data_IF_778795283049
#
_entry.id   IF_778795283049
#
_cell.length_a   1.000
_cell.length_b   1.000
_cell.length_c   1.000
_cell.angle_alpha   90.00
_cell.angle_beta   90.00
_cell.angle_gamma   90.00
#
_symmetry.space_group_name_H-M   'P 1'
#
loop_
_entity.id
_entity.type
_entity.pdbx_description
1 polymer ?
#
# COMPACT_ATOMS: atom_id res chain seq x y z
N UNK A 1 26.80 -44.83 -49.34
CA UNK A 1 26.89 -44.17 -48.27
C UNK A 1 26.11 -42.95 -48.31
N UNK A 2 24.81 -43.63 -48.06
CA UNK A 2 23.87 -43.77 -46.78
C UNK A 2 24.26 -42.73 -45.63
N UNK A 3 23.15 -41.63 -45.82
CA UNK A 3 22.68 -40.88 -44.54
C UNK A 3 21.39 -41.34 -44.68
N UNK A 4 22.01 -42.00 -42.74
CA UNK A 4 20.93 -42.19 -41.86
C UNK A 4 20.46 -40.81 -40.84
N UNK A 5 20.00 -40.39 -41.02
CA UNK A 5 19.09 -39.17 -40.23
C UNK A 5 18.58 -40.20 -39.13
N UNK A 6 18.98 -40.00 -37.86
CA UNK A 6 18.34 -40.73 -36.57
C UNK A 6 18.06 -39.27 -35.58
N UNK A 7 16.53 -38.97 -35.36
CA UNK A 7 16.05 -38.16 -34.93
C UNK A 7 15.69 -38.89 -33.40
N UNK A 8 16.20 -37.89 -32.13
CA UNK A 8 15.92 -38.29 -30.82
C UNK A 8 16.62 -38.64 -29.93
N UNK A 9 17.32 -37.97 -29.23
CA UNK A 9 17.38 -37.70 -27.48
C UNK A 9 17.05 -37.00 -26.99
N UNK A 10 15.54 -36.54 -26.61
CA UNK A 10 15.02 -35.61 -25.37
C UNK A 10 15.71 -35.79 -24.21
N UNK A 11 17.00 -34.90 -23.60
CA UNK A 11 17.34 -35.12 -22.46
C UNK A 11 15.98 -34.52 -21.35
N UNK A 12 14.97 -35.51 -20.64
CA UNK A 12 14.69 -35.48 -19.72
C UNK A 12 15.67 -34.97 -18.29
N UNK A 13 16.01 -33.77 -18.49
CA UNK A 13 16.37 -32.86 -17.23
C UNK A 13 15.38 -32.96 -15.96
N UNK A 14 15.71 -33.41 -15.10
CA UNK A 14 14.38 -33.80 -13.95
C UNK A 14 15.05 -32.40 -13.15
N UNK A 15 14.29 -30.99 -13.57
CA UNK A 15 14.49 -29.87 -12.90
C UNK A 15 14.17 -30.24 -10.90
N UNK A 16 15.11 -30.69 -10.16
CA UNK A 16 14.59 -30.81 -8.57
C UNK A 16 13.71 -29.77 -8.40
N UNK A 17 12.65 -29.45 -8.28
CA UNK A 17 12.76 -28.06 -7.95
C UNK A 17 12.97 -28.38 -5.85
N UNK A 18 14.07 -27.78 -5.68
CA UNK A 18 15.09 -27.25 -4.38
C UNK A 18 13.47 -26.35 -4.13
N UNK A 19 12.51 -26.81 -3.42
CA UNK A 19 11.68 -25.53 -2.64
C UNK A 19 12.72 -24.80 -1.60
N UNK A 20 13.16 -23.39 -2.44
CA UNK A 20 14.00 -22.71 -0.94
C UNK A 20 12.47 -22.77 0.39
N UNK A 21 13.32 -22.92 1.18
CA UNK A 21 12.89 -23.00 2.54
C UNK A 21 11.71 -21.93 2.54
N UNK A 22 10.51 -21.51 3.13
CA UNK A 22 10.03 -20.29 3.58
C UNK A 22 11.34 -19.09 3.94
N UNK A 23 11.50 -18.68 3.35
CA UNK A 23 12.63 -17.46 3.83
C UNK A 23 11.30 -16.60 4.68
N UNK A 24 11.53 -16.79 6.08
CA UNK A 24 11.26 -15.85 6.94
C UNK A 24 11.83 -14.56 6.38
N UNK A 25 11.04 -13.94 5.19
CA UNK A 25 11.06 -12.56 5.31
C UNK A 25 10.11 -12.17 6.08
N UNK A 26 11.54 -11.86 7.71
CA UNK A 26 11.30 -10.95 8.71
C UNK A 26 10.31 -10.11 7.98
N UNK A 27 9.15 -9.51 7.92
CA UNK A 27 8.80 -8.67 7.62
C UNK A 27 9.48 -7.42 8.37
N UNK A 28 11.09 -6.91 8.23
CA UNK A 28 10.97 -5.90 8.53
C UNK A 28 9.55 -4.63 8.17
N UNK A 29 8.32 -4.89 8.92
CA UNK A 29 8.06 -3.81 9.27
C UNK A 29 8.66 -3.73 10.62
N UNK A 30 9.47 -2.75 9.93
CA UNK A 30 9.63 -1.48 10.33
C UNK A 30 8.36 -0.69 11.12
N UNK A 31 7.82 -1.26 11.59
CA UNK A 31 6.77 -0.18 12.73
C UNK A 31 7.84 0.91 12.74
N UNK A 32 7.48 1.47 12.12
CA UNK A 32 7.62 3.38 12.28
C UNK A 32 7.01 3.08 13.82
N UNK A 33 8.23 3.28 14.52
CA UNK A 33 8.32 3.26 15.34
C UNK A 33 8.13 5.11 15.96
N UNK A 34 7.30 5.96 15.62
CA UNK A 34 6.87 7.08 15.97
C UNK A 34 6.44 7.42 17.66
N UNK A 35 7.87 7.50 18.05
CA UNK A 35 7.61 7.29 20.00
C UNK A 35 7.29 9.10 19.78
N UNK A 36 6.01 9.41 19.68
CA UNK A 36 5.64 10.55 19.73
C UNK A 36 4.17 10.74 20.49
N UNK A 37 4.39 12.21 21.42
CA UNK A 37 3.61 11.44 23.04
C UNK A 37 2.30 11.88 22.42
N UNK A 38 0.97 10.87 23.33
CA UNK A 38 0.06 10.69 23.35
C UNK A 38 -1.12 11.92 23.19
N UNK A 39 -0.93 12.67 21.92
CA UNK A 39 -1.98 13.55 21.29
C UNK A 39 -3.00 12.55 21.66
N UNK A 40 -4.03 12.74 22.12
CA UNK A 40 -6.01 12.35 22.80
C UNK A 40 -6.27 11.28 21.99
N UNK A 41 -6.63 10.50 21.74
CA UNK A 41 -7.14 9.55 20.48
C UNK A 41 -8.46 10.27 20.15
N UNK A 42 -8.61 11.21 19.38
CA UNK A 42 -10.01 11.95 18.76
C UNK A 42 -9.57 13.41 18.19
N UNK A 43 -8.59 13.40 17.76
CA UNK A 43 -8.66 15.10 17.34
C UNK A 43 -9.26 15.24 15.78
N UNK A 44 -10.09 15.55 16.27
CA UNK A 44 -10.82 15.72 14.60
C UNK A 44 -10.10 16.66 13.74
N UNK A 45 -10.00 16.76 12.75
CA UNK A 45 -8.90 17.12 11.60
C UNK A 45 -9.85 18.71 12.05
N UNK A 46 -8.81 19.34 11.39
CA UNK A 46 -8.73 20.68 10.88
C UNK A 46 -9.60 21.10 9.50
N UNK A 47 -11.10 21.15 9.02
CA UNK A 47 -11.70 21.46 7.66
C UNK A 47 -10.93 22.70 6.47
N UNK A 48 -10.48 21.86 5.53
CA UNK A 48 -9.57 22.49 4.81
C UNK A 48 -8.11 22.21 4.69
N UNK A 49 -7.60 21.55 5.70
CA UNK A 49 -6.40 21.77 6.08
C UNK A 49 -5.87 20.25 5.53
N UNK A 50 -4.36 20.50 4.73
CA UNK A 50 -4.20 19.54 4.31
C UNK A 50 -2.99 18.32 5.36
N UNK A 51 -3.13 17.00 5.07
CA UNK A 51 -2.54 16.56 5.99
C UNK A 51 -1.89 15.16 5.36
N UNK A 52 -0.66 14.68 5.41
CA UNK A 52 0.11 13.58 5.14
C UNK A 52 -0.53 12.79 5.96
N UNK A 53 -0.70 11.34 5.11
CA UNK A 53 -0.65 10.08 5.42
C UNK A 53 -0.10 9.59 6.81
N UNK A 54 1.20 9.79 7.07
CA UNK A 54 1.81 9.40 8.03
C UNK A 54 1.33 10.42 9.47
N UNK A 55 0.34 11.99 9.53
CA UNK A 55 0.08 12.89 10.54
C UNK A 55 -1.40 12.39 10.75
N UNK A 56 -1.85 11.62 9.74
CA UNK A 56 -3.38 11.08 10.27
C UNK A 56 -3.28 9.95 11.20
N UNK A 57 -2.29 8.99 11.02
CA UNK A 57 -2.29 7.78 11.18
C UNK A 57 -1.31 7.99 12.36
N UNK A 58 -0.49 9.04 12.75
CA UNK A 58 0.11 9.13 14.03
C UNK A 58 0.13 10.35 14.64
N UNK A 59 -0.14 11.15 14.44
CA UNK A 59 -0.38 12.37 14.85
C UNK A 59 -2.00 12.56 15.56
N UNK A 60 -2.87 12.19 14.80
CA UNK A 60 -4.55 12.23 14.83
C UNK A 60 -5.18 11.15 14.95
N UNK A 61 -4.01 10.02 15.23
CA UNK A 61 -4.51 9.11 15.64
C UNK A 61 -5.91 7.87 15.11
N UNK A 62 -6.28 8.86 13.39
CA UNK A 62 -7.25 7.89 12.80
C UNK A 62 -6.60 6.52 12.44
N UNK A 63 -7.78 5.41 12.60
CA UNK A 63 -7.68 4.19 11.80
C UNK A 63 -7.35 4.12 10.41
N UNK A 64 -5.94 3.59 10.66
CA UNK A 64 -5.69 3.43 8.72
C UNK A 64 -6.57 2.86 7.61
N UNK A 65 -7.36 2.18 7.85
CA UNK A 65 -8.59 1.92 7.00
C UNK A 65 -9.66 2.59 6.66
N UNK A 66 -10.05 3.59 7.52
CA UNK A 66 -10.93 4.78 7.40
C UNK A 66 -10.21 5.61 5.83
N UNK A 67 -9.18 5.82 5.91
CA UNK A 67 -8.13 6.98 5.16
C UNK A 67 -8.00 5.83 3.46
N UNK A 68 -7.58 4.66 3.49
CA UNK A 68 -7.41 3.60 2.50
C UNK A 68 -8.47 3.70 1.85
N UNK A 69 -10.11 3.24 2.97
CA UNK A 69 -11.26 3.16 2.10
C UNK A 69 -11.64 4.53 0.91
N UNK A 70 -10.91 5.36 2.04
CA UNK A 70 -11.57 6.76 1.39
C UNK A 70 -10.40 7.00 -0.50
N UNK A 71 -9.26 6.97 0.32
CA UNK A 71 -8.29 6.79 -0.93
C UNK A 71 -8.71 5.83 -2.23
N UNK A 72 -9.49 4.98 -1.88
CA UNK A 72 -9.81 3.94 -2.73
C UNK A 72 -10.94 3.78 -3.62
N UNK A 73 -11.87 4.61 -2.80
CA UNK A 73 -12.79 4.97 -3.71
C UNK A 73 -12.95 6.12 -4.89
N UNK A 74 -11.62 6.67 -4.41
CA UNK A 74 -11.10 8.00 -5.62
C UNK A 74 -10.29 7.34 -6.58
N UNK A 75 -9.06 6.59 -5.90
CA UNK A 75 -8.16 6.13 -6.71
C UNK A 75 -8.10 5.08 -7.44
N UNK A 76 -9.16 3.83 -7.30
CA UNK A 76 -8.99 2.24 -7.30
C UNK A 76 -8.47 2.09 -8.74
N UNK A 77 -9.23 2.81 -10.02
CA UNK A 77 -8.92 2.85 -11.02
C UNK A 77 -7.15 3.39 -11.28
N UNK A 78 -6.66 3.76 -10.73
CA UNK A 78 -5.19 4.29 -10.82
C UNK A 78 -4.07 3.49 -10.02
N UNK A 79 -4.69 2.92 -8.79
CA UNK A 79 -3.48 2.40 -7.54
C UNK A 79 -4.58 0.85 -7.64
N UNK A 80 -4.81 0.25 -8.71
CA UNK A 80 -5.37 -0.97 -8.48
C UNK A 80 -4.47 -2.00 -7.44
N UNK A 81 -3.51 -1.39 -7.27
CA UNK A 81 -2.37 -2.99 -6.31
C UNK A 81 -2.84 -2.28 -5.09
N UNK A 82 -2.87 -0.76 -4.79
CA UNK A 82 -3.54 -0.52 -3.38
C UNK A 82 -4.72 -1.05 -2.96
N UNK A 83 -5.56 -0.70 -3.58
CA UNK A 83 -7.25 -0.84 -3.31
C UNK A 83 -7.70 -2.52 -4.07
N UNK A 84 -6.51 -3.14 -4.57
CA UNK A 84 -7.67 -4.25 -5.19
C UNK A 84 -8.39 -5.23 -4.16
N UNK A 85 -7.54 -5.29 -2.97
CA UNK A 85 -8.57 -6.08 -2.16
C UNK A 85 -9.15 -5.88 -1.30
N UNK A 86 -9.78 -4.10 -0.91
CA UNK A 86 -11.09 -3.78 -0.73
C UNK A 86 -11.91 -3.79 -1.80
N UNK A 87 -11.69 -3.28 -2.90
CA UNK A 87 -12.36 -2.95 -4.03
C UNK A 87 -12.74 -4.33 -5.10
N UNK A 88 -12.45 -5.28 -4.27
CA UNK A 88 -12.28 -6.84 -5.33
C UNK A 88 -13.56 -6.97 -5.89
N UNK A 89 -13.97 -7.38 -7.00
CA UNK A 89 -15.52 -7.70 -7.02
C UNK A 89 -15.00 -9.10 -7.58
N UNK A 90 -16.51 -10.25 -6.81
CA UNK A 90 -17.52 -10.01 -6.60
C UNK A 90 -17.42 -9.56 -4.72
N UNK A 91 -16.11 -10.20 -4.09
CA UNK A 91 -15.87 -10.32 -2.94
C UNK A 91 -15.18 -9.56 -2.50
N UNK A 92 -15.37 -8.14 -1.67
CA UNK A 92 -14.13 -6.86 -1.71
C UNK A 92 -13.51 -7.93 -0.15
N UNK A 93 -12.37 -7.41 0.31
CA UNK A 93 -11.75 -8.23 1.53
C UNK A 93 -11.93 -6.86 2.55
N UNK A 94 -12.58 -7.27 4.10
CA UNK A 94 -12.25 -6.28 4.97
C UNK A 94 -11.72 -5.43 4.66
N UNK A 95 -10.75 -5.45 4.60
CA UNK A 95 -9.32 -4.49 4.96
C UNK A 95 -8.37 -4.32 3.65
N UNK A 96 -8.14 -2.89 3.19
CA UNK A 96 -7.46 -2.11 2.05
C UNK A 96 -6.09 -2.44 2.49
N UNK A 97 -5.74 -3.05 1.10
CA UNK A 97 -3.98 -2.84 0.51
C UNK A 97 -3.85 -1.58 0.98
N UNK A 98 -2.48 -1.46 2.09
CA UNK A 98 -1.86 -0.41 2.50
C UNK A 98 -0.68 -0.79 1.57
N UNK A 99 -0.69 0.22 0.60
CA UNK A 99 0.29 0.20 -0.47
C UNK A 99 0.83 1.86 -0.37
N UNK A 100 2.05 1.77 -1.01
CA UNK A 100 3.15 3.04 -1.33
C UNK A 100 2.58 4.33 -1.91
N UNK A 101 0.95 4.34 -3.04
CA UNK A 101 0.31 5.54 -3.69
C UNK A 101 -0.32 5.65 -2.55
N UNK A 102 -0.87 5.52 -1.15
CA UNK A 102 -1.86 6.08 -0.47
C UNK A 102 -0.87 6.48 1.08
N UNK A 103 0.71 5.86 1.06
CA UNK A 103 1.27 6.47 2.15
C UNK A 103 2.51 7.71 1.97
N UNK A 104 2.42 7.89 0.94
CA UNK A 104 2.99 9.01 -0.01
C UNK A 104 2.20 9.90 -0.60
N UNK A 105 1.07 10.25 0.34
CA UNK A 105 0.01 11.10 0.04
C UNK A 105 -0.39 12.08 0.80
N UNK A 106 -0.91 13.31 0.26
CA UNK A 106 -1.37 14.41 1.22
C UNK A 106 -3.18 13.96 0.66
N UNK A 107 -3.60 14.04 2.03
CA UNK A 107 -5.01 14.15 2.11
C UNK A 107 -5.67 15.45 2.70
N UNK A 108 -6.63 15.97 1.99
CA UNK A 108 -7.66 17.33 2.49
C UNK A 108 -8.70 17.07 3.61
N UNK A 109 -8.41 17.38 4.69
CA UNK A 109 -9.27 17.29 5.92
C UNK A 109 -10.66 17.57 5.40
N UNK A 110 -12.11 17.44 5.42
CA UNK A 110 -13.18 17.23 5.09
C UNK A 110 -14.12 17.78 6.19
N UNK A 111 -13.97 17.16 7.42
CA UNK A 111 -14.32 16.77 8.61
C UNK A 111 -14.53 15.71 9.68
N UNK A 112 -14.52 15.83 10.69
CA UNK A 112 -13.85 14.38 11.66
C UNK A 112 -13.02 13.78 10.84
N UNK A 113 -13.41 12.14 10.58
CA UNK A 113 -12.68 11.20 10.20
C UNK A 113 -12.76 11.43 8.70
N UNK A 114 -13.21 12.36 7.79
CA UNK A 114 -13.24 12.17 6.05
C UNK A 114 -11.94 13.14 5.87
N UNK A 115 -11.68 12.67 4.74
CA UNK A 115 -10.32 12.76 4.24
C UNK A 115 -10.74 12.88 2.98
N UNK A 116 -10.31 13.67 1.94
CA UNK A 116 -10.31 13.73 0.25
C UNK A 116 -9.02 13.60 -0.39
N UNK A 117 -8.44 12.51 -1.08
CA UNK A 117 -7.02 12.38 -1.76
C UNK A 117 -6.89 13.57 -2.10
N UNK A 118 -5.52 14.42 -2.19
CA UNK A 118 -5.15 15.52 -3.04
C UNK A 118 -4.52 15.40 -4.02
N UNK A 119 -3.04 14.52 -3.27
CA UNK A 119 -2.21 14.23 -4.48
C UNK A 119 -1.20 13.12 -3.86
N UNK A 120 -0.51 12.77 -4.83
CA UNK A 120 0.63 11.39 -4.51
C UNK A 120 1.97 12.00 -4.53
N UNK A 121 2.61 12.25 -3.37
CA UNK A 121 4.25 12.44 -3.24
C UNK A 121 5.32 11.32 -3.45
N UNK A 122 6.59 11.78 -3.79
CA UNK A 122 7.49 11.16 -3.52
C UNK A 122 7.87 10.95 -1.58
N UNK A 123 7.81 12.44 -1.33
CA UNK A 123 7.86 12.43 0.20
C UNK A 123 6.84 13.14 0.51
N UNK A 124 6.27 12.98 1.76
CA UNK A 124 5.11 14.14 2.31
C UNK A 124 5.50 14.82 3.92
N UNK A 125 5.86 16.00 3.67
CA UNK A 125 5.82 16.25 5.27
C UNK A 125 4.72 17.21 5.32
N UNK A 126 4.44 17.49 6.96
CA UNK A 126 3.65 18.58 6.98
C UNK A 126 2.77 18.90 6.09
N UNK A 127 1.75 18.29 5.60
CA UNK A 127 0.82 18.16 4.88
C UNK A 127 1.09 18.56 3.55
N UNK A 128 2.35 18.85 2.73
CA UNK A 128 2.85 18.96 1.75
C UNK A 128 3.70 18.24 0.70
N UNK A 129 3.44 17.61 -0.57
CA UNK A 129 4.51 17.13 -1.21
C UNK A 129 6.35 17.98 -1.06
N UNK A 130 7.16 17.02 -1.23
CA UNK A 130 8.42 17.83 -1.25
C UNK A 130 9.13 16.67 -2.23
N UNK A 131 10.01 17.36 -3.02
CA UNK A 131 10.67 17.37 -4.14
C UNK A 131 9.70 16.80 -5.26
N UNK A 132 9.39 17.36 -6.15
CA UNK A 132 8.71 17.05 -7.59
C UNK A 132 10.17 16.70 -8.83
#
# INVERSE_FOLDING_TARGET
MIMKIYLALVACGSIVAAIPAPQNYGNGHEAMSWSSPLVDAGASCQPGYDYCYGQIIGDLRIDPQIILRQYCDVQFEHDALSCHACKKWPWPLDTCGSGPGAWKSVFTCVSGDKYTFKERCDTCEAGKCLGN
#
